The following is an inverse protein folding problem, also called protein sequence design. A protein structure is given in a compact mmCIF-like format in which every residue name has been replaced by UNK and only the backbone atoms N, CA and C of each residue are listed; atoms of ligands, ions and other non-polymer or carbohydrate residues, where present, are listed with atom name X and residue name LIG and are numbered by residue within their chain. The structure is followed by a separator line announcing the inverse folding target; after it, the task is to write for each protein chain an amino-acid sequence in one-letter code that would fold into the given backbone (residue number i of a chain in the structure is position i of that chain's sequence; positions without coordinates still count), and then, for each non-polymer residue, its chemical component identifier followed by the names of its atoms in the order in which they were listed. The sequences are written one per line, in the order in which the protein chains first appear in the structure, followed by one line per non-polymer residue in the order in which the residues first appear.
data_IF_090312651568
#
_entry.id   IF_090312651568
#
_cell.length_a   1.000
_cell.length_b   1.000
_cell.length_c   1.000
_cell.angle_alpha   90.00
_cell.angle_beta   90.00
_cell.angle_gamma   90.00
#
_symmetry.space_group_name_H-M   'P 1'
#
loop_
_entity.id
_entity.type
_entity.pdbx_description
1 polymer ?
#
# COMPACT_ATOMS: atom_id res chain seq x y z
N UNK A 1 -54.23 28.42 40.50
CA UNK A 1 -53.27 29.07 39.04
C UNK A 1 -51.82 27.63 39.54
N UNK A 2 -52.37 26.76 38.84
CA UNK A 2 -50.63 26.10 39.36
C UNK A 2 -49.39 26.26 37.63
N UNK A 3 -48.24 26.79 38.24
CA UNK A 3 -47.56 26.92 37.17
C UNK A 3 -46.85 25.60 36.90
N UNK A 4 -46.99 25.10 35.71
CA UNK A 4 -46.28 23.50 35.64
C UNK A 4 -44.86 23.92 34.42
N UNK A 5 -43.56 23.86 35.78
CA UNK A 5 -42.33 24.28 35.15
C UNK A 5 -42.27 22.71 34.24
N UNK A 6 -42.39 22.87 32.72
CA UNK A 6 -41.60 21.52 32.07
C UNK A 6 -40.26 21.91 32.03
N UNK A 7 -39.14 20.90 32.57
CA UNK A 7 -37.70 20.67 32.13
C UNK A 7 -37.81 19.82 31.02
N UNK A 8 -36.99 20.63 29.98
CA UNK A 8 -36.32 19.92 28.70
C UNK A 8 -35.23 19.72 29.33
N UNK A 9 -35.25 18.08 28.75
CA UNK A 9 -33.80 17.48 29.05
C UNK A 9 -33.53 17.38 27.90
N UNK A 10 -31.71 18.05 27.74
CA UNK A 10 -31.17 18.24 26.64
C UNK A 10 -30.73 16.68 26.56
N UNK A 11 -31.06 16.06 25.69
CA UNK A 11 -29.82 14.95 25.25
C UNK A 11 -29.32 15.08 24.73
N UNK A 12 -28.03 14.71 25.60
CA UNK A 12 -26.66 14.56 24.89
C UNK A 12 -26.48 13.49 24.21
N UNK A 13 -26.51 13.10 23.13
CA UNK A 13 -26.54 12.00 22.46
C UNK A 13 -25.16 11.83 21.97
N UNK A 14 -24.55 11.23 23.16
CA UNK A 14 -22.71 10.82 22.20
C UNK A 14 -22.73 9.89 21.53
N UNK A 15 -22.73 10.33 20.33
CA UNK A 15 -22.24 9.32 19.06
C UNK A 15 -21.12 8.52 19.29
N UNK A 16 -21.23 7.25 19.71
CA UNK A 16 -19.74 6.65 20.04
C UNK A 16 -19.88 6.41 18.16
N UNK A 17 -18.86 7.21 17.63
CA UNK A 17 -18.50 6.88 16.32
C UNK A 17 -17.70 5.91 16.50
N UNK A 18 -17.50 4.76 15.57
CA UNK A 18 -17.18 3.47 15.29
C UNK A 18 -15.48 3.69 15.04
N UNK A 19 -14.50 4.16 16.07
CA UNK A 19 -13.21 3.86 15.54
C UNK A 19 -12.86 3.20 14.26
N UNK A 20 -12.92 3.43 13.12
CA UNK A 20 -11.77 2.92 12.21
C UNK A 20 -10.89 2.33 12.50
N UNK A 21 -10.86 0.63 12.41
CA UNK A 21 -9.49 0.06 13.37
C UNK A 21 -8.59 0.61 12.42
N UNK A 22 -7.24 1.30 12.16
CA UNK A 22 -6.31 1.70 12.08
C UNK A 22 -5.72 -0.05 12.00
N UNK A 23 -6.07 -0.74 10.75
CA UNK A 23 -5.57 -1.84 10.37
C UNK A 23 -4.31 -1.84 10.61
N UNK A 24 -3.48 -1.91 11.33
CA UNK A 24 -1.89 -2.06 11.47
C UNK A 24 -1.24 -2.89 10.25
N UNK A 25 -0.65 -1.72 9.22
CA UNK A 25 0.20 -2.77 8.36
C UNK A 25 1.17 -3.24 8.68
N UNK A 26 0.82 -4.73 8.91
CA UNK A 26 1.51 -5.70 9.31
C UNK A 26 2.57 -6.17 8.68
N UNK A 27 3.76 -6.79 8.96
CA UNK A 27 4.47 -7.21 7.83
C UNK A 27 3.90 -8.67 6.88
N UNK A 28 4.51 -8.62 5.79
CA UNK A 28 3.51 -9.62 4.56
C UNK A 28 2.02 -8.70 4.62
N UNK A 29 1.56 -8.03 4.87
CA UNK A 29 0.32 -7.75 4.19
C UNK A 29 0.40 -7.63 2.74
N UNK A 30 -0.39 -7.96 2.25
CA UNK A 30 -1.17 -8.06 0.77
C UNK A 30 -2.27 -6.95 0.60
N UNK A 31 -2.09 -6.08 -0.33
CA UNK A 31 -3.04 -5.11 -0.38
C UNK A 31 -3.13 -4.76 -2.09
N UNK A 32 -4.52 -4.76 -2.09
CA UNK A 32 -4.91 -4.58 -3.60
C UNK A 32 -4.54 -3.25 -4.32
N UNK A 33 -4.41 -2.94 -5.53
CA UNK A 33 -4.30 -1.41 -5.37
C UNK A 33 -4.73 -1.03 -6.69
N UNK A 34 -5.00 0.03 -7.46
CA UNK A 34 -5.85 0.48 -8.36
C UNK A 34 -5.25 0.11 -9.45
N UNK A 35 -6.07 -0.79 -10.37
CA UNK A 35 -5.84 -1.13 -11.75
C UNK A 35 -6.62 -1.40 -12.57
N UNK A 36 -6.47 -1.66 -14.06
CA UNK A 36 -7.30 -1.74 -14.76
C UNK A 36 -8.21 -2.63 -14.46
N UNK A 37 -9.84 -2.44 -15.44
CA UNK A 37 -11.35 -3.43 -15.21
C UNK A 37 -10.92 -4.63 -15.28
N UNK A 38 -10.13 -4.85 -16.29
CA UNK A 38 -9.65 -6.51 -16.75
C UNK A 38 -8.75 -6.82 -15.97
N UNK A 39 -7.48 -6.70 -15.11
CA UNK A 39 -6.68 -7.05 -14.65
C UNK A 39 -6.76 -6.98 -12.58
N UNK A 40 -5.89 -7.87 -12.02
CA UNK A 40 -5.64 -6.93 -10.31
C UNK A 40 -4.39 -6.83 -10.54
N UNK A 41 -4.29 -5.87 -9.58
CA UNK A 41 -3.03 -5.15 -8.71
C UNK A 41 -2.99 -5.43 -7.79
N UNK A 42 -1.93 -5.68 -7.20
CA UNK A 42 -1.94 -6.19 -5.48
C UNK A 42 0.21 -5.71 -5.30
N UNK A 43 -0.02 -5.15 -4.06
CA UNK A 43 1.29 -4.81 -3.65
C UNK A 43 1.70 -5.69 -2.26
N UNK A 44 2.68 -6.41 -1.98
CA UNK A 44 3.37 -7.15 -1.15
C UNK A 44 4.62 -6.33 -0.45
N UNK A 45 3.99 -6.04 1.21
CA UNK A 45 4.99 -5.54 2.12
C UNK A 45 5.83 -6.47 2.33
N UNK A 46 6.90 -6.35 2.21
CA UNK A 46 8.06 -7.42 2.47
C UNK A 46 9.07 -7.25 3.79
N UNK A 47 9.31 -5.32 3.95
CA UNK A 47 9.87 -4.77 5.33
C UNK A 47 9.61 -3.64 5.65
N UNK A 48 9.52 -3.01 6.39
CA UNK A 48 9.51 -1.48 6.85
C UNK A 48 10.85 -1.30 7.54
N UNK A 49 11.64 0.00 6.71
CA UNK A 49 12.60 0.75 7.83
C UNK A 49 12.39 2.20 7.96
N UNK A 50 12.92 2.74 9.17
CA UNK A 50 12.70 4.09 9.75
C UNK A 50 14.07 4.79 9.49
N UNK A 51 14.24 5.80 8.46
CA UNK A 51 15.37 6.30 8.60
C UNK A 51 15.12 8.18 8.78
N UNK A 52 15.39 8.64 9.85
CA UNK A 52 14.65 9.32 10.91
C UNK A 52 13.73 9.48 11.63
N UNK A 53 12.50 10.18 11.62
CA UNK A 53 10.91 9.94 11.13
C UNK A 53 10.59 9.60 10.35
N UNK A 54 10.71 9.17 9.17
CA UNK A 54 10.18 8.66 7.86
C UNK A 54 9.96 7.04 8.17
N UNK A 55 8.91 6.64 8.03
CA UNK A 55 8.80 5.23 7.69
C UNK A 55 8.65 4.62 6.16
N UNK A 56 10.27 4.32 5.78
CA UNK A 56 9.85 3.50 4.59
C UNK A 56 9.38 2.33 4.52
N UNK A 57 8.53 1.51 3.21
CA UNK A 57 8.24 0.49 3.36
C UNK A 57 9.52 -0.15 2.18
N UNK A 58 9.27 -1.17 1.89
CA UNK A 58 10.06 -2.16 1.01
C UNK A 58 9.28 -3.09 0.02
N UNK A 59 8.25 -2.74 -0.74
CA UNK A 59 7.32 -3.92 -1.48
C UNK A 59 7.76 -4.19 -2.75
N UNK A 60 7.34 -5.09 -3.11
CA UNK A 60 7.00 -5.81 -4.98
C UNK A 60 5.64 -5.58 -5.37
N UNK A 61 5.48 -5.78 -6.83
CA UNK A 61 4.01 -5.07 -7.11
C UNK A 61 4.03 -6.14 -8.29
N UNK A 62 2.27 -6.46 -8.08
CA UNK A 62 2.40 -7.79 -9.42
C UNK A 62 1.12 -7.42 -9.84
N UNK A 63 0.52 -8.10 -11.07
CA UNK A 63 0.07 -8.08 -11.80
C UNK A 63 -0.80 -9.36 -12.37
N UNK A 64 -2.19 -9.63 -12.26
CA UNK A 64 -2.62 -10.39 -12.82
C UNK A 64 -3.98 -10.37 -13.83
N UNK A 65 -4.05 -11.21 -14.85
CA UNK A 65 -5.49 -10.43 -15.49
C UNK A 65 -6.39 -11.74 -14.98
N UNK A 66 -7.66 -10.90 -15.02
CA UNK A 66 -8.73 -11.65 -14.42
C UNK A 66 -9.52 -12.62 -15.41
N UNK A 67 -9.24 -13.72 -14.78
CA UNK A 67 -9.56 -14.81 -15.63
C UNK A 67 -8.37 -15.73 -15.42
N UNK A 68 -7.08 -15.59 -15.43
CA UNK A 68 -6.12 -16.35 -15.12
C UNK A 68 -6.27 -16.96 -13.67
N UNK A 69 -5.06 -18.53 -13.91
CA UNK A 69 -4.50 -18.98 -12.88
C UNK A 69 -3.40 -18.35 -11.83
N UNK A 70 -3.29 -18.36 -10.66
CA UNK A 70 -2.80 -17.40 -9.51
C UNK A 70 -1.25 -17.63 -10.11
N UNK A 71 -0.35 -19.03 -10.52
CA UNK A 71 0.48 -19.13 -10.76
C UNK A 71 1.18 -18.43 -11.86
N UNK A 72 0.20 -17.47 -12.89
CA UNK A 72 0.24 -16.42 -13.86
C UNK A 72 0.22 -14.79 -13.19
N UNK A 73 0.23 -14.65 -12.21
CA UNK A 73 0.77 -13.41 -11.62
C UNK A 73 2.32 -12.83 -12.40
N UNK A 74 2.29 -11.72 -13.09
CA UNK A 74 3.49 -11.01 -13.42
C UNK A 74 3.79 -10.21 -12.19
N UNK A 75 5.17 -9.80 -12.30
CA UNK A 75 5.89 -8.47 -11.37
C UNK A 75 6.23 -7.79 -12.10
N UNK A 76 5.36 -6.34 -12.25
CA UNK A 76 5.39 -5.33 -12.22
C UNK A 76 6.32 -4.18 -11.97
N UNK A 77 7.06 -4.76 -10.63
CA UNK A 77 8.37 -4.50 -9.71
C UNK A 77 9.08 -5.28 -8.82
N UNK A 78 9.77 -5.40 -9.23
CA UNK A 78 11.46 -6.34 -8.33
C UNK A 78 10.79 -5.40 -6.78
N UNK A 79 11.45 -4.26 -6.72
CA UNK A 79 11.49 -3.48 -5.44
C UNK A 79 11.10 -1.95 -5.52
N UNK A 80 9.98 -1.70 -5.02
CA UNK A 80 9.84 0.17 -4.30
C UNK A 80 9.83 0.38 -3.13
N UNK A 81 11.29 1.26 -2.68
CA UNK A 81 11.08 1.65 -1.42
C UNK A 81 10.17 2.70 -1.27
N UNK A 82 9.41 3.45 -0.13
CA UNK A 82 7.51 3.80 -0.83
C UNK A 82 7.94 4.51 0.66
N UNK A 83 7.13 5.88 0.94
CA UNK A 83 6.50 6.25 2.16
C UNK A 83 5.48 5.99 2.99
N UNK A 84 5.47 5.51 3.93
CA UNK A 84 4.04 5.80 4.56
C UNK A 84 2.50 6.25 3.96
N UNK A 85 2.93 7.56 3.30
CA UNK A 85 1.72 8.47 3.10
C UNK A 85 1.43 8.08 1.89
N UNK A 86 2.53 7.58 0.89
CA UNK A 86 2.47 7.43 -0.34
C UNK A 86 1.57 5.94 -0.18
N UNK A 87 1.88 5.08 0.23
CA UNK A 87 1.50 3.53 0.55
C UNK A 87 -0.25 3.61 0.57
N UNK A 88 -0.24 4.50 1.89
CA UNK A 88 -1.29 4.22 2.73
C UNK A 88 -2.71 4.65 1.50
N UNK A 89 -1.90 6.00 0.39
CA UNK A 89 -2.89 6.50 -0.62
C UNK A 89 -2.97 5.51 -1.68
N UNK A 90 -1.92 4.62 -1.86
CA UNK A 90 -2.22 3.00 -2.94
C UNK A 90 -2.82 2.36 -2.60
N UNK A 91 -3.19 1.72 -1.20
CA UNK A 91 -3.74 0.33 -1.03
C UNK A 91 -5.21 0.49 -0.90
N UNK A 92 -6.02 -0.58 -0.96
CA UNK A 92 -7.49 -0.45 -0.71
C UNK A 92 -7.52 -1.96 -0.19
N UNK A 93 -8.40 -3.26 -0.21
CA UNK A 93 -8.74 -3.74 0.48
C UNK A 93 -7.37 -5.01 0.47
N UNK A 94 -7.55 -5.73 1.66
CA UNK A 94 -6.44 -6.41 1.65
C UNK A 94 -6.51 -7.74 0.95
N UNK A 95 -5.45 -8.86 0.58
CA UNK A 95 -5.43 -10.01 -0.33
C UNK A 95 -5.37 -11.39 0.38
N UNK A 96 -5.38 -12.04 -0.27
CA UNK A 96 -5.48 -13.11 0.94
C UNK A 96 -4.17 -14.28 0.07
N UNK A 97 -3.77 -13.94 -0.81
CA UNK A 97 -2.38 -14.52 -1.24
C UNK A 97 -1.94 -14.00 -2.43
N UNK A 98 -0.61 -13.90 -1.90
CA UNK A 98 0.28 -13.56 -3.06
C UNK A 98 1.57 -14.45 -3.31
N UNK A 99 2.82 -13.81 -3.99
CA UNK A 99 3.74 -14.18 -4.43
C UNK A 99 4.67 -15.06 -3.04
N UNK A 100 4.92 -16.62 -2.74
CA UNK A 100 5.88 -16.61 -2.09
C UNK A 100 7.40 -16.27 -2.38
N UNK A 101 7.37 -16.31 -4.08
CA UNK A 101 9.16 -16.29 -4.47
C UNK A 101 9.70 -14.98 -4.10
N UNK A 102 10.47 -14.50 -3.57
CA UNK A 102 11.56 -13.78 -3.53
C UNK A 102 12.58 -13.05 -3.95
N UNK A 103 13.16 -14.11 -4.42
CA UNK A 103 14.68 -13.89 -4.95
C UNK A 103 14.89 -12.54 -5.68
N UNK A 104 13.75 -12.17 -7.23
CA UNK A 104 14.01 -11.38 -7.27
C UNK A 104 13.37 -9.87 -6.94
N UNK A 105 12.52 -9.85 -5.46
CA UNK A 105 12.72 -8.71 -4.81
C UNK A 105 13.77 -8.05 -3.85
N UNK A 106 14.42 -9.92 -3.70
CA UNK A 106 16.39 -9.43 -2.56
C UNK A 106 17.03 -8.45 -3.73
N UNK A 107 17.20 -8.99 -4.71
CA UNK A 107 18.22 -8.69 -6.19
C UNK A 107 17.71 -7.13 -5.97
N UNK A 108 16.10 -6.40 -5.97
CA UNK A 108 15.42 -5.30 -6.53
C UNK A 108 16.31 -4.22 -5.11
N UNK A 109 16.00 -4.64 -4.16
CA UNK A 109 16.57 -4.17 -2.38
C UNK A 109 18.16 -3.97 -2.63
N UNK A 110 18.63 -4.74 -2.61
CA UNK A 110 20.24 -4.83 -2.79
C UNK A 110 20.80 -4.06 -3.66
N UNK A 111 20.15 -3.77 -4.71
CA UNK A 111 20.59 -2.92 -5.72
C UNK A 111 20.06 -1.33 -4.98
N UNK A 112 18.98 -1.08 -4.75
CA UNK A 112 18.54 0.33 -3.70
C UNK A 112 19.59 0.15 -2.75
N UNK A 113 19.82 -0.66 -1.85
CA UNK A 113 20.70 -0.12 -0.49
C UNK A 113 21.69 -0.09 -1.17
N UNK A 114 22.96 -0.36 -2.42
CA UNK A 114 23.85 -0.31 -2.59
C UNK A 114 24.31 1.03 -3.72
N UNK A 115 23.13 1.49 -4.20
CA UNK A 115 22.86 2.93 -4.64
C UNK A 115 22.90 3.76 -3.66
N UNK A 116 23.76 4.89 -3.55
CA UNK A 116 24.12 6.25 -3.02
C UNK A 116 23.23 6.41 -2.01
N UNK A 117 22.79 7.73 -0.85
CA UNK A 117 21.84 8.03 -0.25
C UNK A 117 21.54 8.95 -0.85
N UNK A 118 22.27 9.82 -1.79
CA UNK A 118 21.51 11.30 -2.32
C UNK A 118 20.67 10.72 -3.96
N UNK A 119 20.95 9.47 -4.31
CA UNK A 119 20.18 9.47 -5.34
C UNK A 119 19.53 7.93 -5.28
N UNK A 120 19.20 7.38 -4.10
CA UNK A 120 18.41 6.36 -3.90
C UNK A 120 16.65 6.83 -3.55
N UNK A 121 15.99 6.24 -4.92
CA UNK A 121 14.62 6.81 -5.62
C UNK A 121 13.41 6.42 -4.00
N UNK A 122 12.38 7.02 -3.50
CA UNK A 122 11.80 6.95 -2.52
C UNK A 122 10.50 7.35 -2.72
N UNK A 123 9.25 6.00 -3.32
CA UNK A 123 7.80 6.71 -3.65
C UNK A 123 7.45 7.55 -3.06
N UNK A 124 7.08 9.15 -3.22
CA UNK A 124 6.32 9.72 -2.24
C UNK A 124 5.18 10.41 -2.91
N UNK A 125 4.56 9.43 -4.32
CA UNK A 125 3.50 9.56 -4.40
C UNK A 125 2.22 7.89 -4.31
N UNK A 126 1.42 7.77 -4.94
CA UNK A 126 0.79 6.47 -5.28
C UNK A 126 1.31 5.88 -5.44
N UNK A 127 1.59 4.66 -5.71
CA UNK A 127 2.64 3.28 -5.95
C UNK A 127 2.13 3.48 -8.00
N UNK A 128 1.00 3.57 -8.62
CA UNK A 128 0.30 3.51 -9.54
C UNK A 128 1.48 4.71 -10.67
N UNK A 129 1.66 6.08 -9.67
CA UNK A 129 2.83 6.89 -10.43
C UNK A 129 3.55 6.44 -10.41
N UNK A 130 4.71 5.65 -9.66
CA UNK A 130 5.96 5.06 -9.31
C UNK A 130 6.25 4.06 -10.33
N UNK A 131 5.05 3.20 -10.93
CA UNK A 131 5.73 2.23 -11.80
C UNK A 131 5.35 2.67 -13.23
N UNK A 132 4.55 3.64 -13.54
CA UNK A 132 4.42 4.64 -14.89
C UNK A 132 6.08 4.83 -14.89
N UNK A 133 6.79 4.62 -14.00
CA UNK A 133 8.19 5.30 -14.49
C UNK A 133 8.59 4.18 -14.72
N UNK A 134 8.40 3.25 -14.33
CA UNK A 134 9.31 1.57 -14.24
C UNK A 134 9.45 1.07 -15.78
N UNK A 135 8.42 1.24 -16.33
CA UNK A 135 7.55 0.56 -17.43
C UNK A 135 8.44 1.04 -18.48
N UNK A 136 8.59 2.26 -18.96
CA UNK A 136 9.25 3.21 -19.65
C UNK A 136 10.14 3.27 -19.60
N UNK A 137 11.19 2.33 -18.85
CA UNK A 137 12.69 1.64 -19.17
C UNK A 137 12.41 0.68 -19.80
N UNK A 138 11.41 -0.19 -19.58
CA UNK A 138 11.56 -1.56 -20.58
C UNK A 138 10.87 -1.88 -21.65
N UNK A 139 10.36 -0.34 -22.03
CA UNK A 139 10.19 -0.75 -23.76
C UNK A 139 11.31 -0.03 -24.61
N UNK A 140 12.14 0.11 -24.07
CA UNK A 140 13.77 0.67 -25.27
C UNK A 140 14.70 -0.21 -25.49
N UNK A 141 14.37 -1.34 -25.87
CA UNK A 141 14.89 -2.47 -27.26
C UNK A 141 14.07 -2.65 -28.22
#
# INVERSE_FOLDING_TARGET
MNLHRTFLFAGLIIGILPRVSAETINDHALWNIKSDPSETRWVQIREFSRVGNEEIFHVDVYVRENGDVKELALRLADHIAIERNALLNSIGQPVEMGVPEIEAYQQGLMKWVRTPASERDVCRRPIQRCLQNLVSETDGF
#
